data_IF_206131568587
#
_entry.id   IF_206131568587
#
_cell.length_a   1.000
_cell.length_b   1.000
_cell.length_c   1.000
_cell.angle_alpha   90.00
_cell.angle_beta   90.00
_cell.angle_gamma   90.00
#
_symmetry.space_group_name_H-M   'P 1'
#
loop_
_entity.id
_entity.type
_entity.pdbx_description
1 polymer ?
#
# COMPACT_ATOMS: atom_id res chain seq x y z
N UNK A 1 -12.63 12.82 9.30
CA UNK A 1 -13.38 13.73 8.60
C UNK A 1 -12.84 14.86 8.18
N UNK A 2 -11.04 15.15 8.28
CA UNK A 2 -10.55 16.26 7.01
C UNK A 2 -10.45 15.67 5.89
N UNK A 3 -10.56 14.70 5.47
CA UNK A 3 -10.72 14.01 3.63
C UNK A 3 -12.09 14.22 3.34
N UNK A 4 -12.68 14.28 4.11
CA UNK A 4 -14.38 14.09 3.79
C UNK A 4 -14.42 15.70 3.86
N UNK A 5 -13.79 16.64 4.20
CA UNK A 5 -14.39 18.30 3.89
C UNK A 5 -13.31 18.95 2.94
N UNK A 6 -12.10 17.72 2.41
CA UNK A 6 -11.21 17.98 1.87
C UNK A 6 -12.02 17.59 0.28
N UNK A 7 -12.82 16.25 0.19
CA UNK A 7 -13.35 15.64 -1.01
C UNK A 7 -14.62 17.12 -1.31
N UNK A 8 -15.26 17.05 -0.04
CA UNK A 8 -16.50 18.14 -0.67
C UNK A 8 -15.87 19.60 -0.84
N UNK A 9 -14.81 19.93 -0.65
CA UNK A 9 -14.43 21.62 -0.85
C UNK A 9 -13.96 21.00 -2.30
N UNK A 10 -13.29 20.33 -2.90
CA UNK A 10 -13.15 19.85 -4.04
C UNK A 10 -14.02 19.35 -4.71
N UNK A 11 -15.16 18.44 -4.56
CA UNK A 11 -15.67 18.47 -5.58
C UNK A 11 -16.96 19.32 -5.83
N UNK A 12 -17.18 20.32 -5.00
CA UNK A 12 -17.85 22.16 -5.42
C UNK A 12 -17.12 22.65 -6.03
N UNK A 13 -15.75 22.59 -6.42
CA UNK A 13 -14.97 23.42 -6.94
C UNK A 13 -14.97 22.60 -8.54
N UNK A 14 -14.58 21.62 -8.59
CA UNK A 14 -14.86 20.66 -9.80
C UNK A 14 -15.69 20.11 -10.74
N UNK A 15 -17.01 20.56 -9.78
CA UNK A 15 -18.32 20.71 -10.77
C UNK A 15 -18.91 21.74 -11.42
N UNK A 16 -18.11 22.93 -11.13
CA UNK A 16 -18.03 23.73 -11.97
C UNK A 16 -17.36 23.63 -13.43
N UNK A 17 -16.73 22.70 -14.07
CA UNK A 17 -16.36 22.72 -15.31
C UNK A 17 -15.60 21.31 -15.47
N UNK A 18 -16.24 20.39 -15.19
CA UNK A 18 -16.51 19.32 -16.69
C UNK A 18 -17.68 18.53 -16.68
N UNK A 19 -18.04 18.44 -17.80
CA UNK A 19 -18.60 16.97 -18.38
C UNK A 19 -18.39 15.48 -17.70
N UNK A 20 -19.24 14.88 -16.85
CA UNK A 20 -19.46 13.42 -16.71
C UNK A 20 -18.88 12.73 -17.58
N UNK A 21 -17.60 12.14 -17.80
CA UNK A 21 -16.97 11.07 -18.59
C UNK A 21 -17.52 9.86 -18.00
N UNK A 22 -18.59 9.19 -18.62
CA UNK A 22 -19.27 8.03 -18.13
C UNK A 22 -20.29 8.41 -17.48
N UNK A 23 -21.89 7.69 -18.02
CA UNK A 23 -23.25 7.34 -17.32
C UNK A 23 -23.07 6.29 -16.20
N UNK A 24 -23.17 6.40 -15.06
CA UNK A 24 -23.29 4.75 -14.36
C UNK A 24 -22.28 4.23 -13.39
N UNK A 25 -21.39 4.99 -12.75
CA UNK A 25 -20.94 4.98 -11.57
C UNK A 25 -20.81 6.45 -10.89
N UNK A 26 -21.01 5.81 -9.94
CA UNK A 26 -21.18 6.78 -8.45
C UNK A 26 -19.73 7.24 -8.16
N UNK A 27 -19.17 7.93 -8.68
CA UNK A 27 -17.65 9.08 -9.15
C UNK A 27 -17.22 9.42 -7.51
N UNK A 28 -18.25 9.39 -6.50
CA UNK A 28 -17.92 9.55 -5.23
C UNK A 28 -17.82 8.52 -4.03
N UNK A 29 -18.45 7.35 -4.63
CA UNK A 29 -18.50 6.06 -3.74
C UNK A 29 -17.06 5.49 -4.03
N UNK A 30 -16.43 5.24 -4.99
CA UNK A 30 -15.29 4.60 -6.20
C UNK A 30 -14.53 5.69 -5.71
N UNK A 31 -14.18 6.96 -5.27
CA UNK A 31 -13.18 7.99 -4.67
C UNK A 31 -12.90 7.88 -3.39
N UNK A 32 -14.19 8.07 -2.38
CA UNK A 32 -13.97 7.65 -1.34
C UNK A 32 -13.73 5.97 -0.90
N UNK A 33 -13.40 4.98 -1.47
CA UNK A 33 -12.73 3.88 -1.16
C UNK A 33 -11.18 3.64 -1.35
N UNK A 34 -10.95 4.66 -2.53
CA UNK A 34 -9.73 5.36 -2.62
C UNK A 34 -8.80 5.60 -2.27
N UNK A 35 -9.59 6.37 -1.53
CA UNK A 35 -9.25 7.20 -0.43
C UNK A 35 -8.58 6.49 1.46
N UNK A 36 -9.83 5.67 1.36
CA UNK A 36 -9.32 4.67 2.63
C UNK A 36 -8.44 3.90 2.33
N UNK A 37 -8.27 3.38 1.00
CA UNK A 37 -7.54 2.35 0.82
C UNK A 37 -6.00 3.16 0.94
N UNK A 38 -5.72 4.67 -0.12
CA UNK A 38 -4.41 4.68 0.09
C UNK A 38 -3.81 5.84 1.50
N UNK A 39 -5.10 6.03 2.45
CA UNK A 39 -4.63 6.23 4.00
C UNK A 39 -4.62 5.26 4.87
N UNK A 40 -4.80 4.06 4.42
CA UNK A 40 -4.66 2.66 5.38
C UNK A 40 -3.42 2.12 4.87
N UNK A 41 -3.28 2.31 3.49
CA UNK A 41 -1.60 2.24 2.88
C UNK A 41 -0.60 3.30 3.48
N UNK A 42 -0.73 4.20 3.59
CA UNK A 42 0.13 5.27 4.20
C UNK A 42 0.22 4.61 5.84
N UNK A 43 -0.66 4.69 6.67
CA UNK A 43 -0.76 4.42 8.02
C UNK A 43 -0.08 3.08 8.19
N UNK A 44 0.15 1.79 7.46
CA UNK A 44 0.27 0.81 7.15
C UNK A 44 1.59 0.59 7.07
N UNK A 45 2.53 1.52 6.23
CA UNK A 45 3.74 1.68 5.96
C UNK A 45 4.64 2.63 6.87
N UNK A 46 3.89 3.39 7.63
CA UNK A 46 4.93 4.12 8.71
C UNK A 46 4.92 3.29 9.51
N UNK A 47 3.85 2.64 9.82
CA UNK A 47 3.78 1.46 11.16
C UNK A 47 5.10 0.48 10.67
N UNK A 48 4.91 -0.11 9.56
CA UNK A 48 5.54 -1.17 9.21
C UNK A 48 7.05 -0.42 9.39
N UNK A 49 7.61 0.85 8.96
CA UNK A 49 9.00 1.13 8.73
C UNK A 49 9.24 1.29 10.62
N UNK A 50 8.50 2.41 11.15
CA UNK A 50 8.91 2.13 12.63
C UNK A 50 9.17 0.95 13.45
N UNK A 51 8.37 -0.41 12.88
CA UNK A 51 8.79 -1.66 13.35
C UNK A 51 10.10 -2.14 12.93
N UNK A 52 10.44 -1.50 11.98
CA UNK A 52 11.60 -2.60 11.36
C UNK A 52 12.54 -1.56 11.32
N UNK A 53 12.86 -0.25 11.29
CA UNK A 53 13.86 0.32 11.11
C UNK A 53 15.16 0.29 12.05
N UNK A 54 14.90 0.05 13.78
CA UNK A 54 15.71 -0.35 14.82
C UNK A 54 15.88 -1.57 14.42
N UNK A 55 15.11 -2.75 13.67
CA UNK A 55 15.50 -4.09 14.01
C UNK A 55 16.66 -4.08 13.09
N UNK A 56 16.45 -3.78 11.56
CA UNK A 56 17.39 -3.69 10.44
C UNK A 56 18.34 -2.76 10.72
N UNK A 57 18.11 -1.72 11.41
CA UNK A 57 20.18 -1.19 12.04
C UNK A 57 21.10 -2.43 12.77
N UNK A 58 20.06 -3.14 13.63
CA UNK A 58 21.14 -3.60 14.34
C UNK A 58 21.38 -5.25 13.33
N UNK A 59 20.67 -5.33 12.01
CA UNK A 59 21.12 -6.63 11.48
C UNK A 59 22.29 -6.47 10.38
N UNK A 60 22.31 -4.88 10.50
CA UNK A 60 23.61 -4.29 9.46
C UNK A 60 24.60 -4.64 9.96
N UNK A 61 24.85 -4.49 11.86
CA UNK A 61 26.46 -5.41 12.07
C UNK A 61 26.70 -6.83 12.04
N UNK A 62 28.27 -6.98 12.07
CA UNK A 62 28.57 -8.30 11.67
C UNK A 62 27.71 -9.70 13.30
N UNK A 63 27.01 -8.91 14.14
CA UNK A 63 26.46 -9.87 15.27
C UNK A 63 25.57 -10.54 14.78
N UNK A 64 25.57 -11.87 15.01
CA UNK A 64 24.41 -12.62 15.15
C UNK A 64 23.27 -12.29 16.07
N UNK A 65 21.64 -12.40 15.89
CA UNK A 65 21.38 -12.10 17.29
C UNK A 65 20.78 -13.26 18.16
N UNK A 66 20.87 -13.44 19.46
CA UNK A 66 20.51 -14.66 20.54
C UNK A 66 22.38 -15.33 20.98
N UNK A 67 23.45 -14.33 20.50
CA UNK A 67 24.35 -15.10 21.11
C UNK A 67 24.44 -15.23 22.34
N UNK A 68 24.06 -13.55 22.85
CA UNK A 68 24.54 -13.31 24.68
C UNK A 68 23.47 -14.80 25.61
N UNK A 69 22.08 -15.08 24.61
CA UNK A 69 21.14 -16.07 25.32
C UNK A 69 22.24 -17.65 24.97
N UNK A 70 22.59 -17.76 23.88
CA UNK A 70 23.04 -18.96 23.70
C UNK A 70 24.12 -18.95 24.64
N UNK A 71 25.22 -17.96 24.92
CA UNK A 71 26.46 -18.14 25.95
C UNK A 71 25.91 -18.88 27.53
N UNK A 72 24.73 -17.82 27.73
CA UNK A 72 24.41 -18.23 29.02
C UNK A 72 23.44 -19.67 29.52
N UNK A 73 22.66 -19.63 28.16
CA UNK A 73 22.45 -21.26 28.41
C UNK A 73 22.59 -22.50 27.76
N UNK A 74 23.95 -22.49 26.71
CA UNK A 74 24.99 -23.41 26.08
C UNK A 74 24.47 -24.04 24.75
N UNK A 75 23.36 -23.86 25.00
CA UNK A 75 22.61 -24.14 23.29
C UNK A 75 21.82 -22.90 22.89
N UNK A 76 22.22 -22.92 20.98
CA UNK A 76 21.53 -22.37 20.55
C UNK A 76 20.12 -22.38 20.19
N UNK A 77 18.89 -21.77 20.87
CA UNK A 77 17.86 -21.77 20.60
C UNK A 77 17.40 -20.83 18.88
N UNK A 78 17.29 -22.27 17.73
CA UNK A 78 17.08 -21.99 16.77
C UNK A 78 15.89 -21.36 16.51
N UNK A 79 15.10 -21.30 17.20
CA UNK A 79 13.73 -21.17 17.40
C UNK A 79 13.96 -19.26 17.19
N UNK A 80 14.31 -18.72 18.46
CA UNK A 80 14.68 -17.16 19.06
C UNK A 80 16.01 -16.52 18.57
N UNK A 81 16.85 -17.14 17.79
CA UNK A 81 18.63 -16.77 17.45
C UNK A 81 19.05 -17.24 16.11
N UNK A 82 17.51 -17.56 15.26
CA UNK A 82 17.50 -17.82 13.81
C UNK A 82 18.00 -16.78 12.57
N UNK A 83 18.76 -17.33 11.62
CA UNK A 83 19.06 -16.60 10.52
C UNK A 83 17.66 -16.37 9.75
N UNK A 84 16.46 -16.67 10.32
CA UNK A 84 15.36 -16.64 9.45
C UNK A 84 14.55 -15.17 10.29
N UNK A 85 15.28 -14.74 10.98
CA UNK A 85 15.10 -13.58 11.74
C UNK A 85 14.50 -12.22 11.20
N UNK A 86 15.11 -11.69 10.12
CA UNK A 86 15.02 -10.54 9.27
C UNK A 86 13.97 -10.59 8.37
N UNK A 87 13.78 -11.95 8.01
CA UNK A 87 12.85 -12.13 7.33
C UNK A 87 11.47 -12.43 7.90
N UNK A 88 11.30 -12.59 8.94
CA UNK A 88 10.05 -12.57 9.65
C UNK A 88 9.86 -11.79 10.20
N UNK A 89 10.38 -10.40 10.37
CA UNK A 89 10.48 -9.24 10.29
C UNK A 89 10.02 -8.53 9.66
N UNK A 90 10.51 -8.50 8.24
CA UNK A 90 9.85 -8.39 6.37
C UNK A 90 8.47 -8.76 6.86
N UNK A 91 8.68 -10.02 6.55
CA UNK A 91 6.97 -10.79 6.31
C UNK A 91 5.88 -9.95 7.53
N UNK A 92 6.23 -10.24 9.07
CA UNK A 92 5.58 -8.95 10.02
C UNK A 92 5.14 -7.71 9.45
N UNK A 93 5.71 -7.38 9.11
CA UNK A 93 5.69 -5.62 8.86
C UNK A 93 4.83 -5.61 7.02
N UNK A 94 4.92 -6.46 6.10
CA UNK A 94 4.17 -6.77 4.78
C UNK A 94 2.55 -7.16 5.89
N UNK A 95 2.62 -8.22 6.90
CA UNK A 95 1.27 -8.15 7.24
C UNK A 95 0.40 -7.10 7.81
N UNK A 96 0.89 -6.21 8.55
CA UNK A 96 1.17 -5.08 9.32
C UNK A 96 0.65 -4.15 8.29
N UNK A 97 1.63 -3.87 7.75
CA UNK A 97 0.48 -2.91 6.30
C UNK A 97 -0.65 -3.02 5.45
N UNK A 98 -0.97 -4.57 5.38
CA UNK A 98 -2.05 -5.21 4.68
C UNK A 98 -3.52 -4.62 5.94
N UNK A 99 -2.91 -5.35 7.11
CA UNK A 99 -4.08 -5.18 8.15
C UNK A 99 -4.48 -3.79 7.99
N UNK A 100 -3.39 -2.79 8.17
CA UNK A 100 -3.97 -1.45 8.33
C UNK A 100 -4.91 -0.52 7.11
N UNK A 101 -4.40 -1.25 6.25
CA UNK A 101 -5.90 -0.89 4.70
C UNK A 101 -6.61 -1.54 5.40
N UNK A 102 -6.99 -2.86 5.39
CA UNK A 102 -7.77 -3.21 6.14
C UNK A 102 -8.89 -2.51 7.28
N UNK A 103 -8.48 -2.69 8.32
CA UNK A 103 -8.64 -1.89 9.38
C UNK A 103 -9.39 -0.32 8.84
N UNK A 104 -8.22 0.55 8.33
CA UNK A 104 -9.13 1.50 7.56
C UNK A 104 -10.17 1.81 6.67
N UNK A 105 -10.08 0.81 6.16
CA UNK A 105 -11.97 0.64 5.15
C UNK A 105 -12.93 0.45 6.04
N UNK A 106 -12.73 -0.75 7.03
CA UNK A 106 -13.66 -0.83 8.14
C UNK A 106 -14.28 0.28 8.81
N UNK A 107 -12.91 1.05 9.11
CA UNK A 107 -13.20 2.43 10.30
C UNK A 107 -13.80 3.39 9.34
N UNK A 108 -13.53 3.91 7.87
CA UNK A 108 -13.97 4.39 7.45
C UNK A 108 -15.59 3.99 7.12
N UNK A 109 -16.20 3.21 7.04
CA UNK A 109 -17.11 2.81 6.54
C UNK A 109 -17.98 2.92 7.91
N UNK A 110 -17.42 2.96 9.08
CA UNK A 110 -18.20 2.85 10.46
C UNK A 110 -18.57 4.63 10.58
N UNK A 111 -17.40 5.69 10.24
CA UNK A 111 -17.34 7.18 10.59
C UNK A 111 -18.53 7.58 9.24
N UNK A 112 -19.30 6.57 8.05
CA UNK A 112 -20.06 7.18 7.43
C UNK A 112 -21.46 6.29 7.57
N UNK A 113 -21.45 5.06 8.38
CA UNK A 113 -22.58 4.94 8.73
C UNK A 113 -23.20 5.47 10.48
N UNK A 114 -22.97 6.62 10.82
CA UNK A 114 -22.53 6.87 12.32
C UNK A 114 -24.16 7.85 12.60
N UNK A 115 -24.68 8.04 11.46
CA UNK A 115 -26.21 8.02 11.90
C UNK A 115 -27.26 7.56 11.98
N UNK A 116 -26.97 5.86 11.65
CA UNK A 116 -28.31 4.72 11.42
C UNK A 116 -27.82 3.66 12.47
N UNK A 117 -27.56 4.17 13.85
CA UNK A 117 -27.22 3.07 14.63
C UNK A 117 -28.37 1.78 14.91
N UNK A 118 -28.18 0.54 14.97
CA UNK A 118 -26.79 -0.38 15.48
C UNK A 118 -25.96 -0.44 14.43
N UNK A 119 -26.38 -0.51 13.29
CA UNK A 119 -25.63 -1.51 12.31
C UNK A 119 -24.19 -0.83 11.68
N UNK A 120 -24.12 0.52 12.28
CA UNK A 120 -22.82 1.18 11.94
C UNK A 120 -21.40 0.79 12.74
N UNK A 121 -21.66 0.38 13.62
CA UNK A 121 -20.34 0.32 14.99
C UNK A 121 -19.91 -1.12 14.23
N UNK A 122 -20.69 -2.33 13.99
CA UNK A 122 -20.06 -3.75 13.83
C UNK A 122 -18.61 -3.61 13.39
N UNK A 123 -18.14 -2.80 11.66
CA UNK A 123 -16.87 -3.13 11.04
C UNK A 123 -16.02 -2.24 12.24
N UNK A 124 -16.31 -1.01 12.90
CA UNK A 124 -15.31 -0.31 13.45
C UNK A 124 -14.92 -1.67 14.84
N UNK A 125 -15.67 -1.67 15.78
CA UNK A 125 -15.84 -2.85 16.42
C UNK A 125 -15.14 -3.65 16.21
N UNK A 126 -15.20 -4.39 14.99
CA UNK A 126 -14.47 -5.47 14.68
C UNK A 126 -12.97 -5.15 14.27
N UNK A 127 -12.63 -3.77 13.91
CA UNK A 127 -11.34 -3.46 13.61
C UNK A 127 -10.47 -3.57 14.72
N UNK A 128 -11.14 -3.12 15.52
CA UNK A 128 -10.32 -2.96 16.72
C UNK A 128 -10.16 -3.78 17.69
N UNK A 129 -11.29 -4.98 17.52
CA UNK A 129 -10.90 -6.57 18.00
C UNK A 129 -9.87 -7.47 17.48
N UNK A 130 -9.99 -6.90 15.75
CA UNK A 130 -8.82 -7.74 15.29
C UNK A 130 -7.65 -7.27 15.52
N UNK A 131 -6.87 -6.03 15.66
CA UNK A 131 -5.99 -5.20 16.04
C UNK A 131 -6.16 -5.24 17.35
N UNK A 132 -6.56 -5.37 18.75
CA UNK A 132 -6.22 -6.40 19.46
C UNK A 132 -5.40 -7.62 19.14
N UNK A 133 -6.40 -8.30 18.43
CA UNK A 133 -6.22 -9.65 17.96
C UNK A 133 -4.73 -9.86 17.83
N UNK A 134 -4.18 -9.33 16.62
CA UNK A 134 -3.15 -9.33 16.01
C UNK A 134 -2.16 -9.29 17.08
N UNK A 135 -2.46 -8.14 17.76
CA UNK A 135 -0.92 -7.44 18.17
C UNK A 135 -1.41 -8.65 19.89
N UNK A 136 -1.96 -9.39 20.11
CA UNK A 136 -1.98 -10.50 21.11
C UNK A 136 -0.57 -11.75 20.68
N UNK A 137 -1.48 -12.26 19.12
CA UNK A 137 -0.90 -12.78 18.46
C UNK A 137 0.71 -12.77 18.50
N UNK A 138 0.86 -11.29 18.14
CA UNK A 138 2.01 -11.40 17.94
C UNK A 138 3.45 -11.06 19.15
N UNK A 139 2.53 -10.69 20.07
CA UNK A 139 3.44 -10.87 21.47
C UNK A 139 3.59 -12.51 21.88
N UNK A 140 2.84 -13.77 21.10
CA UNK A 140 3.52 -15.08 21.51
C UNK A 140 4.55 -15.57 20.53
N UNK A 141 4.80 -14.49 19.23
CA UNK A 141 5.64 -14.96 18.58
C UNK A 141 7.15 -14.96 19.29
N UNK A 142 6.81 -13.49 20.77
CA UNK A 142 8.24 -13.82 21.46
C UNK A 142 8.89 -15.37 21.89
N UNK A 143 7.84 -15.91 22.41
CA UNK A 143 6.94 -17.28 23.10
C UNK A 143 8.26 -18.41 21.64
N UNK A 144 8.43 -18.09 20.12
CA UNK A 144 9.02 -19.15 19.44
C UNK A 144 8.06 -19.83 18.68
N UNK A 145 6.60 -19.73 18.47
CA UNK A 145 5.71 -20.11 18.00
C UNK A 145 5.33 -19.28 16.60
N UNK A 146 6.50 -19.28 15.72
CA UNK A 146 6.65 -18.64 14.65
C UNK A 146 5.73 -19.00 13.62
N UNK A 147 5.92 -20.20 13.37
CA UNK A 147 4.66 -20.87 12.15
C UNK A 147 3.35 -20.76 12.38
N UNK A 148 2.84 -20.80 13.45
CA UNK A 148 1.36 -21.03 14.11
C UNK A 148 1.06 -19.50 13.78
N UNK A 149 1.80 -18.65 14.38
CA UNK A 149 1.66 -17.09 14.52
C UNK A 149 1.12 -16.72 13.35
N UNK A 150 1.97 -16.39 12.23
CA UNK A 150 2.15 -15.86 11.09
C UNK A 150 0.79 -16.84 10.49
N UNK A 151 0.81 -18.20 10.59
CA UNK A 151 -0.26 -18.59 9.84
C UNK A 151 -1.55 -18.59 10.20
N UNK A 152 -1.51 -18.10 11.73
CA UNK A 152 -3.11 -17.41 12.25
C UNK A 152 -3.17 -16.09 11.95
N UNK A 153 -2.51 -15.60 11.76
CA UNK A 153 -2.43 -13.95 11.46
C UNK A 153 -3.12 -13.96 9.94
N UNK A 154 -2.02 -14.74 9.00
CA UNK A 154 -2.43 -14.87 7.56
C UNK A 154 -3.70 -15.29 7.41
N UNK A 155 -4.63 -15.99 8.38
CA UNK A 155 -5.82 -16.36 8.11
C UNK A 155 -6.98 -14.83 8.72
N UNK A 156 -6.96 -14.31 9.69
CA UNK A 156 -7.38 -13.32 10.00
C UNK A 156 -7.16 -12.16 9.19
N UNK A 157 -6.18 -11.85 8.22
CA UNK A 157 -6.02 -11.01 7.12
C UNK A 157 -7.24 -11.24 6.54
N UNK A 158 -6.98 -12.52 5.80
CA UNK A 158 -8.16 -12.96 4.81
C UNK A 158 -9.54 -12.79 5.09
N UNK A 159 -9.52 -13.22 6.52
CA UNK A 159 -11.20 -12.78 6.69
C UNK A 159 -11.42 -11.34 6.67
N UNK A 160 -10.58 -10.45 7.02
CA UNK A 160 -10.69 -8.67 6.86
C UNK A 160 -10.60 -8.34 5.67
N UNK A 161 -10.07 -9.03 4.94
CA UNK A 161 -10.01 -8.85 3.71
C UNK A 161 -11.23 -8.87 2.47
N UNK A 162 -12.11 -10.43 3.13
CA UNK A 162 -12.73 -11.07 2.39
C UNK A 162 -14.37 -9.53 3.19
N UNK A 163 -14.08 -9.50 4.26
CA UNK A 163 -15.12 -8.31 4.82
C UNK A 163 -15.24 -6.90 4.02
N UNK A 164 -13.82 -6.56 4.18
CA UNK A 164 -14.22 -5.41 2.80
C UNK A 164 -14.43 -5.42 1.64
N UNK A 165 -13.95 -6.48 1.07
CA UNK A 165 -14.92 -6.89 0.38
C UNK A 165 -16.35 -6.55 0.19
N UNK A 166 -17.41 -7.30 0.96
CA UNK A 166 -18.18 -6.78 1.00
C UNK A 166 -18.71 -5.40 1.13
N UNK A 167 -18.23 -4.62 2.25
CA UNK A 167 -18.56 -3.35 2.41
C UNK A 167 -18.09 -2.78 0.82
N UNK A 168 -17.20 -2.83 0.46
CA UNK A 168 -17.14 -2.03 -1.30
C UNK A 168 -18.05 -2.25 -2.07
N UNK A 169 -19.22 -3.55 -1.88
CA UNK A 169 -19.81 -3.83 -2.74
C UNK A 169 -19.90 -5.42 -3.51
N UNK A 170 -18.55 -5.72 -3.13
CA UNK A 170 -18.53 -7.35 -3.52
C UNK A 170 -18.96 -8.25 -2.75
N UNK A 171 -19.05 -9.48 -4.16
CA UNK A 171 -19.71 -10.47 -3.45
C UNK A 171 -18.48 -11.90 -3.02
N UNK A 172 -19.01 -12.76 -1.39
CA UNK A 172 -18.28 -13.53 -1.35
C UNK A 172 -17.71 -14.31 -2.62
N UNK A 173 -18.62 -15.27 -3.06
CA UNK A 173 -17.87 -15.67 -5.12
C UNK A 173 -16.84 -14.90 -5.25
N UNK A 174 -16.74 -13.69 -5.53
CA UNK A 174 -15.77 -12.42 -6.23
C UNK A 174 -14.15 -12.63 -5.32
N UNK A 175 -14.50 -12.75 -4.38
CA UNK A 175 -13.42 -12.90 -3.63
C UNK A 175 -12.56 -13.99 -3.59
N UNK A 176 -13.40 -15.59 -3.56
CA UNK A 176 -12.83 -16.45 -3.75
C UNK A 176 -11.99 -17.09 -5.48
N UNK A 177 -12.92 -16.38 -6.20
CA UNK A 177 -12.53 -16.00 -7.96
C UNK A 177 -11.33 -15.44 -7.59
N UNK A 178 -10.96 -14.42 -6.78
CA UNK A 178 -9.84 -13.49 -6.64
C UNK A 178 -8.94 -14.10 -6.13
N UNK A 179 -9.12 -15.09 -5.11
CA UNK A 179 -7.81 -15.71 -4.57
C UNK A 179 -7.82 -16.68 -5.47
N UNK A 180 -8.52 -17.69 -6.34
CA UNK A 180 -8.02 -18.82 -7.01
C UNK A 180 -7.48 -17.66 -8.37
N UNK A 181 -7.72 -17.34 -9.16
CA UNK A 181 -7.19 -16.41 -9.88
C UNK A 181 -5.47 -15.64 -9.90
N UNK A 182 -5.21 -15.27 -8.63
CA UNK A 182 -4.05 -14.66 -7.65
C UNK A 182 -3.22 -15.89 -7.63
N UNK A 183 -3.78 -17.38 -7.20
CA UNK A 183 -2.66 -18.51 -6.99
C UNK A 183 -2.60 -18.96 -8.58
N UNK A 184 -3.26 -18.93 -9.70
CA UNK A 184 -3.07 -19.47 -10.91
C UNK A 184 -2.04 -18.51 -11.73
N UNK A 185 -1.92 -16.89 -11.32
CA UNK A 185 -1.21 -16.04 -11.70
C UNK A 185 0.13 -16.00 -11.19
N UNK A 186 0.20 -16.51 -9.81
CA UNK A 186 1.45 -16.80 -9.19
C UNK A 186 2.15 -17.94 -9.74
N UNK A 187 1.30 -18.86 -9.53
CA UNK A 187 1.85 -20.09 -10.74
C UNK A 187 2.42 -20.20 -11.83
N UNK A 188 1.72 -19.08 -12.96
CA UNK A 188 1.97 -19.51 -14.06
C UNK A 188 3.00 -17.79 -14.31
N UNK A 189 3.43 -17.31 -13.20
CA UNK A 189 4.61 -15.89 -13.28
C UNK A 189 4.21 -14.90 -14.14
N UNK A 190 2.89 -14.90 -14.71
CA UNK A 190 2.39 -13.88 -15.53
C UNK A 190 3.12 -12.66 -15.20
N UNK A 191 2.70 -12.00 -14.33
CA UNK A 191 3.09 -11.08 -13.66
C UNK A 191 4.54 -10.33 -14.24
N UNK A 192 5.42 -11.21 -13.92
CA UNK A 192 7.10 -11.67 -14.49
C UNK A 192 7.14 -11.35 -15.62
N UNK A 193 6.25 -12.27 -16.53
CA UNK A 193 6.49 -12.11 -17.56
C UNK A 193 5.68 -11.17 -18.53
N UNK A 194 4.91 -10.41 -17.85
CA UNK A 194 4.05 -9.23 -18.49
C UNK A 194 5.35 -7.89 -18.62
N UNK A 195 6.16 -8.25 -17.50
CA UNK A 195 6.54 -7.59 -16.71
C UNK A 195 8.05 -7.30 -17.77
N UNK A 196 8.43 -8.36 -17.71
CA UNK A 196 9.60 -8.30 -18.58
C UNK A 196 9.46 -8.07 -20.41
N UNK A 197 8.20 -8.49 -20.66
CA UNK A 197 7.55 -8.06 -22.14
C UNK A 197 7.81 -6.39 -22.14
N UNK A 198 7.43 -5.65 -21.07
CA UNK A 198 6.80 -4.33 -21.28
C UNK A 198 8.68 -3.77 -21.47
N UNK A 199 9.22 -4.35 -20.51
CA UNK A 199 10.48 -3.81 -20.08
C UNK A 199 11.50 -4.15 -21.50
N UNK A 200 11.19 -4.88 -22.36
CA UNK A 200 12.00 -5.54 -23.52
C UNK A 200 11.22 -4.37 -24.82
N UNK A 201 9.75 -4.11 -25.03
CA UNK A 201 9.55 -2.97 -25.63
C UNK A 201 9.40 -1.39 -25.43
N UNK A 202 10.30 -1.58 -24.11
CA UNK A 202 11.00 0.15 -23.76
C UNK A 202 11.83 -0.03 -24.46
N UNK A 203 12.74 -0.97 -24.00
CA UNK A 203 14.24 -1.28 -24.45
C UNK A 203 14.25 -1.19 -26.49
N UNK A 204 13.16 -1.61 -27.07
CA UNK A 204 13.27 -1.48 -28.12
C UNK A 204 12.70 -0.87 -28.92
N UNK A 205 11.82 0.16 -28.08
CA UNK A 205 11.41 1.68 -28.44
C UNK A 205 12.54 2.50 -28.31
N UNK A 206 13.12 2.64 -27.10
CA UNK A 206 13.90 3.48 -27.16
C UNK A 206 15.57 3.29 -28.46
N UNK A 207 15.50 1.98 -28.65
CA UNK A 207 16.13 1.66 -29.95
C UNK A 207 16.14 1.43 -31.23
N UNK A 208 14.54 2.18 -31.65
CA UNK A 208 14.00 2.56 -32.78
C UNK A 208 13.72 4.02 -33.09
N UNK A 209 13.96 4.86 -32.01
CA UNK A 209 14.18 6.59 -32.32
C UNK A 209 15.62 6.65 -33.24
N UNK A 210 15.43 7.22 -34.55
CA UNK A 210 16.78 7.47 -34.65
C UNK A 210 16.90 8.87 -34.48
N UNK A 211 18.53 8.92 -34.22
CA UNK A 211 19.31 10.12 -33.69
C UNK A 211 19.17 10.91 -34.78
N UNK A 212 18.10 12.28 -34.18
CA UNK A 212 17.91 13.23 -35.56
C UNK A 212 19.35 13.72 -35.88
N UNK A 213 20.07 14.05 -37.08
CA UNK A 213 21.04 14.76 -36.82
C UNK A 213 20.84 16.56 -36.77
N UNK A 214 21.56 16.85 -35.33
CA UNK A 214 21.27 18.00 -35.51
C UNK A 214 21.84 19.30 -36.42
N UNK A 215 20.55 19.88 -37.31
CA UNK A 215 21.04 20.64 -38.03
C UNK A 215 20.89 21.88 -37.41
N UNK A 216 22.65 22.10 -37.46
CA UNK A 216 22.42 23.62 -36.90
C UNK A 216 21.83 25.00 -37.45
N UNK A 217 20.58 25.59 -36.51
CA UNK A 217 20.35 26.93 -37.00
C UNK A 217 21.39 28.04 -36.62
N UNK A 218 21.83 28.37 -37.63
CA UNK A 218 22.62 29.50 -38.29
C UNK A 218 21.15 30.62 -37.52
N UNK A 219 21.22 32.04 -37.42
CA UNK A 219 21.10 33.37 -37.84
C UNK A 219 20.10 33.80 -38.59
N UNK A 220 19.71 34.92 -38.11
CA UNK A 220 19.56 36.19 -39.15
C UNK A 220 18.64 36.83 -37.76
N UNK A 221 18.70 38.61 -37.75
CA UNK A 221 18.46 39.65 -37.18
C UNK A 221 17.26 40.05 -37.98
N UNK A 222 16.07 41.00 -37.74
CA UNK A 222 16.37 41.89 -37.69
C UNK A 222 15.22 42.89 -37.33
N UNK A 223 15.41 44.36 -36.20
CA UNK A 223 14.86 44.91 -35.55
C UNK A 223 14.64 46.47 -36.77
N UNK A 224 13.65 47.21 -36.57
CA UNK A 224 13.68 47.95 -37.53
C UNK A 224 13.01 49.45 -36.27
N UNK A 225 14.16 50.30 -36.45
CA UNK A 225 14.36 51.91 -35.54
C UNK A 225 13.09 52.49 -35.87
N UNK A 226 13.15 53.89 -35.12
CA UNK A 226 13.89 55.02 -34.69
C UNK A 226 13.06 56.25 -34.22
N UNK A 227 13.78 56.62 -33.17
CA UNK A 227 13.71 58.59 -32.76
C UNK A 227 12.52 58.25 -31.68
N UNK A 228 12.55 59.06 -31.10
CA UNK A 228 14.05 60.62 -30.57
C UNK A 228 13.72 60.94 -28.78
N UNK A 229 15.31 61.60 -28.66
CA UNK A 229 15.28 62.42 -27.87
C UNK A 229 14.14 62.90 -26.40
N UNK A 230 14.77 63.59 -25.27
CA UNK A 230 15.62 64.63 -24.78
C UNK A 230 16.75 63.84 -23.54
N UNK A 231 17.76 64.29 -23.42
CA UNK A 231 18.72 65.62 -23.01
C UNK A 231 19.68 66.01 -22.93
N UNK A 232 20.00 66.94 -23.18
CA UNK A 232 21.57 67.91 -22.68
C UNK A 232 22.66 67.77 -23.69
#
# INVERSE_FOLDING_TARGET
MLLKKAQKGLNKITRHGQISVAPGVSDLHNARHMLALVCGLGMGVISALFYTMNAFATFAGPGTIGLPMALETGHIDSNRAGKYLPLCYVLSAILLTLFHVAWTIMVWDTCHKIGRFPTAFVPGAAAVVSHLFVAFLSSLNSRGFYILVFSVQFLVLLICIAYCNVIMGGTIQSFVTAIGQSFVDAFTLKQIRNFVEERKMRTQQRQAVPDEPMTERGGASDEPGTSNTVDA
#
